data_IF_093381483926
#
_entry.id   IF_093381483926
#
_cell.length_a   1.000
_cell.length_b   1.000
_cell.length_c   1.000
_cell.angle_alpha   90.00
_cell.angle_beta   90.00
_cell.angle_gamma   90.00
#
_symmetry.space_group_name_H-M   'P 1'
#
loop_
_entity.id
_entity.type
_entity.pdbx_description
1 polymer ?
#
# COMPACT_ATOMS: atom_id res chain seq x y z
N UNK A 1 6.30 10.24 -7.29
CA UNK A 1 7.31 9.18 -8.28
C UNK A 1 6.48 7.56 -7.86
N UNK A 2 6.47 7.01 -8.97
CA UNK A 2 6.25 5.38 -8.44
C UNK A 2 7.01 4.79 -7.62
N UNK A 3 6.86 3.99 -6.31
CA UNK A 3 8.12 2.90 -6.29
C UNK A 3 7.43 1.56 -6.15
N UNK A 4 8.43 0.79 -6.16
CA UNK A 4 8.12 -0.59 -6.36
C UNK A 4 8.66 -1.31 -5.13
N UNK A 5 7.92 -1.56 -4.34
CA UNK A 5 7.87 -2.44 -3.02
C UNK A 5 8.61 -3.75 -3.38
N UNK A 6 9.63 -3.68 -2.27
CA UNK A 6 10.45 -5.09 -1.96
C UNK A 6 10.46 -6.27 -0.90
N UNK A 7 8.59 -5.89 -0.11
CA UNK A 7 8.33 -6.63 0.54
C UNK A 7 6.75 -6.55 0.39
N UNK A 8 5.99 -7.90 1.04
CA UNK A 8 4.49 -7.91 0.93
C UNK A 8 4.31 -6.84 2.28
N UNK A 9 2.73 -6.37 1.53
CA UNK A 9 2.28 -5.22 2.22
C UNK A 9 1.05 -5.81 2.11
N UNK A 10 -0.27 -5.46 3.86
CA UNK A 10 -1.41 -5.39 3.83
C UNK A 10 -1.37 -4.53 4.34
N UNK A 11 -2.89 -3.73 3.44
CA UNK A 11 -3.29 -1.98 4.41
C UNK A 11 -4.49 -2.36 4.41
N UNK A 12 -4.86 -1.66 5.79
CA UNK A 12 -6.36 -1.41 5.87
C UNK A 12 -6.38 -0.02 5.75
N UNK A 13 -7.48 0.62 5.35
CA UNK A 13 -7.94 2.23 5.28
C UNK A 13 -8.97 2.17 6.69
N UNK A 14 -8.92 2.79 7.55
CA UNK A 14 -9.55 2.78 9.01
C UNK A 14 -10.39 4.02 9.14
N UNK A 15 -9.76 5.30 8.17
CA UNK A 15 -10.79 6.81 7.61
C UNK A 15 -10.45 7.62 6.58
N UNK A 16 -10.78 7.99 6.11
CA UNK A 16 -10.67 8.61 4.83
C UNK A 16 -11.06 7.87 4.05
N UNK A 17 -10.34 8.52 2.56
CA UNK A 17 -10.21 7.79 0.88
C UNK A 17 -8.83 7.89 0.81
N UNK A 18 -8.26 6.32 -0.03
CA UNK A 18 -7.28 6.17 -0.29
C UNK A 18 -7.36 5.89 -1.72
N UNK A 19 -7.07 6.38 -3.00
CA UNK A 19 -6.61 5.92 -4.30
C UNK A 19 -5.53 5.49 -4.52
N UNK A 20 -5.05 4.16 -4.62
CA UNK A 20 -3.66 3.48 -5.07
C UNK A 20 -3.85 2.91 -6.34
N UNK A 21 -2.96 3.67 -7.08
CA UNK A 21 -2.09 2.92 -7.94
C UNK A 21 -1.57 1.71 -8.43
N UNK A 22 -1.53 0.17 -8.47
CA UNK A 22 -1.08 -0.31 -8.44
C UNK A 22 -0.89 -1.37 -9.87
N UNK A 23 0.30 -1.96 -10.09
CA UNK A 23 0.65 -2.36 -11.68
C UNK A 23 -0.06 -1.97 -12.82
N UNK A 24 -0.44 -0.85 -12.87
CA UNK A 24 -1.47 0.10 -13.74
C UNK A 24 -3.04 0.24 -13.47
N UNK A 25 -3.24 -0.70 -12.53
CA UNK A 25 -4.96 -0.75 -12.09
C UNK A 25 -4.94 0.44 -10.79
N UNK A 26 -6.27 1.30 -11.29
CA UNK A 26 -6.33 2.12 -9.14
C UNK A 26 -7.72 1.38 -8.91
N UNK A 27 -7.40 1.16 -7.39
CA UNK A 27 -8.27 0.67 -6.68
C UNK A 27 -8.06 2.12 -5.69
N UNK A 28 -10.03 1.90 -5.49
CA UNK A 28 -10.05 3.23 -4.48
C UNK A 28 -10.58 2.36 -3.32
N UNK A 29 -10.30 2.93 -2.57
CA UNK A 29 -10.32 2.31 -0.43
C UNK A 29 -11.10 3.20 0.12
N UNK A 30 -11.93 2.59 0.67
CA UNK A 30 -12.61 3.79 2.14
C UNK A 30 -12.56 2.52 3.24
N UNK A 31 -13.13 3.81 4.35
CA UNK A 31 -13.13 2.48 5.70
C UNK A 31 -13.82 1.39 5.80
N UNK A 32 -12.71 0.49 5.88
CA UNK A 32 -12.52 -1.19 6.45
C UNK A 32 -12.11 -1.65 4.99
N UNK A 33 -11.82 -1.20 3.68
CA UNK A 33 -11.63 -2.21 2.70
C UNK A 33 -9.95 -2.13 2.99
N UNK A 34 -9.17 -3.35 2.93
CA UNK A 34 -8.32 -3.72 2.94
C UNK A 34 -7.49 -4.20 1.88
N UNK A 35 -6.44 -4.06 1.19
CA UNK A 35 -5.88 -4.50 0.18
C UNK A 35 -4.45 -5.31 0.11
N UNK A 36 -3.93 -6.40 -0.54
CA UNK A 36 -2.95 -7.01 -0.22
C UNK A 36 -1.78 -6.69 -1.16
N UNK A 37 -0.84 -6.42 -1.24
CA UNK A 37 0.30 -5.25 -1.80
C UNK A 37 1.27 -6.71 -2.34
N UNK A 38 1.57 -7.80 -3.08
CA UNK A 38 2.86 -8.80 -3.04
C UNK A 38 4.09 -7.75 -3.39
N UNK A 39 5.26 -8.27 -2.88
CA UNK A 39 6.60 -7.91 -3.36
C UNK A 39 6.70 -7.81 -4.67
N UNK A 40 7.72 -6.44 -4.80
CA UNK A 40 7.97 -6.07 -6.57
C UNK A 40 6.28 -5.14 -7.09
N UNK A 41 5.21 -5.00 -6.72
CA UNK A 41 4.12 -4.30 -6.62
C UNK A 41 5.03 -3.04 -7.16
N UNK A 42 4.53 -1.58 -8.38
CA UNK A 42 4.65 -0.68 -8.34
C UNK A 42 3.15 0.17 -8.20
N UNK A 43 3.70 1.43 -7.43
CA UNK A 43 2.46 1.70 -6.57
C UNK A 43 2.85 2.68 -6.66
N UNK A 44 1.33 3.82 -6.50
CA UNK A 44 1.91 5.78 -5.98
C UNK A 44 0.32 5.29 -5.00
N UNK A 45 0.49 6.22 -3.84
CA UNK A 45 -0.36 6.30 -3.16
C UNK A 45 -1.00 7.82 -3.54
N UNK A 46 -1.79 7.92 -3.65
CA UNK A 46 -2.92 9.19 -3.75
C UNK A 46 -4.18 9.34 -2.76
N UNK A 47 -3.87 10.21 -2.07
CA UNK A 47 -5.03 10.53 -0.48
C UNK A 47 -4.92 12.27 -0.79
N UNK A 48 -6.11 12.80 0.05
CA UNK A 48 -6.24 13.89 0.46
C UNK A 48 -5.89 13.90 1.99
N UNK A 49 -7.02 12.95 2.59
CA UNK A 49 -7.12 12.45 3.79
C UNK A 49 -7.00 11.12 3.97
N UNK A 50 -6.60 10.28 5.05
CA UNK A 50 -6.55 8.86 4.98
C UNK A 50 -5.99 8.70 5.82
N UNK A 51 -6.05 7.67 6.88
CA UNK A 51 -5.65 6.82 8.10
C UNK A 51 -5.51 5.21 7.76
N UNK A 52 -4.37 5.06 7.74
CA UNK A 52 -4.00 3.61 6.88
C UNK A 52 -3.53 3.02 8.72
N UNK A 53 -3.97 1.25 8.68
CA UNK A 53 -2.71 0.71 9.36
C UNK A 53 -2.44 -0.27 8.00
N UNK A 54 -0.97 -0.46 8.01
CA UNK A 54 -0.36 -1.25 7.03
C UNK A 54 0.54 -2.57 8.12
N UNK A 55 0.76 -3.75 7.56
CA UNK A 55 1.40 -4.81 7.82
C UNK A 55 2.17 -5.19 7.09
N UNK A 56 3.98 -5.35 6.89
CA UNK A 56 4.88 -6.22 5.59
C UNK A 56 5.42 -6.89 6.24
N UNK A 57 5.51 -7.82 5.28
CA UNK A 57 7.09 -8.86 5.65
C UNK A 57 7.68 -9.24 4.55
N UNK A 58 9.15 -9.34 4.85
CA UNK A 58 9.60 -9.39 6.10
C UNK A 58 9.82 -7.77 6.66
N UNK A 59 9.53 -7.76 8.12
CA UNK A 59 9.84 -6.44 8.91
C UNK A 59 11.11 -6.12 8.30
N UNK A 60 12.01 -6.66 8.42
CA UNK A 60 13.73 -6.63 8.33
C UNK A 60 14.00 -6.06 7.01
N UNK A 61 12.63 -6.18 6.03
CA UNK A 61 13.61 -5.45 4.87
C UNK A 61 14.16 -4.34 4.09
N UNK A 62 14.53 -3.94 5.13
CA UNK A 62 15.97 -2.73 4.44
C UNK A 62 16.97 -3.19 4.79
N UNK A 63 17.43 -4.31 5.82
CA UNK A 63 18.42 -4.68 6.62
C UNK A 63 19.46 -5.76 5.40
N UNK A 64 18.86 -6.18 4.69
CA UNK A 64 19.42 -6.89 3.12
C UNK A 64 19.78 -5.85 2.40
N UNK A 65 20.98 -5.12 2.67
CA UNK A 65 21.65 -4.26 1.81
C UNK A 65 23.64 -4.85 1.88
#
# INVERSE_FOLDING_TARGET
MPRTIKYDEVLTVFEGRLRLHANGEVHELGPRDSIWLPNGTELVYEADDALIHFAIHPSNWHETG
#
